data_IF_672287980513
#
_entry.id   IF_672287980513
#
_cell.length_a   1.000
_cell.length_b   1.000
_cell.length_c   1.000
_cell.angle_alpha   90.00
_cell.angle_beta   90.00
_cell.angle_gamma   90.00
#
_symmetry.space_group_name_H-M   'P 1'
#
loop_
_entity.id
_entity.type
_entity.pdbx_description
1 polymer ?
#
# COMPACT_ATOMS: atom_id res chain seq x y z
N UNK A 1 -19.05 21.62 25.25
CA UNK A 1 -19.96 22.10 23.94
C UNK A 1 -19.91 20.78 22.88
N UNK A 2 -21.19 20.08 22.57
CA UNK A 2 -21.11 19.02 21.85
C UNK A 2 -21.34 19.94 19.96
N UNK A 3 -20.06 19.02 19.60
CA UNK A 3 -20.15 19.01 18.30
C UNK A 3 -21.15 18.72 17.46
N UNK A 4 -22.24 18.39 17.06
CA UNK A 4 -23.09 18.41 15.86
C UNK A 4 -22.68 17.08 15.33
N UNK A 5 -22.80 15.89 14.69
CA UNK A 5 -22.09 15.21 13.68
C UNK A 5 -23.61 15.12 12.58
N UNK A 6 -22.90 16.15 11.68
CA UNK A 6 -23.59 16.17 11.12
C UNK A 6 -23.68 15.17 10.08
N UNK A 7 -24.93 14.56 9.61
CA UNK A 7 -25.66 13.27 8.77
C UNK A 7 -24.74 13.85 7.12
N UNK A 8 -24.25 12.64 6.58
CA UNK A 8 -24.36 12.26 5.33
C UNK A 8 -23.11 12.99 4.29
N UNK A 9 -22.11 13.06 4.93
CA UNK A 9 -20.87 13.86 3.40
C UNK A 9 -20.10 12.86 4.17
N UNK A 10 -19.67 11.69 4.05
CA UNK A 10 -18.02 10.26 4.04
C UNK A 10 -17.63 11.61 2.28
N UNK A 11 -16.63 12.27 2.72
CA UNK A 11 -15.77 13.17 2.27
C UNK A 11 -15.39 11.80 0.88
N UNK A 12 -15.93 11.82 -0.45
CA UNK A 12 -14.79 10.96 -1.46
C UNK A 12 -13.71 11.69 -1.95
N UNK A 13 -12.86 10.00 -2.06
CA UNK A 13 -11.52 11.03 -2.59
C UNK A 13 -11.63 10.42 -4.03
N UNK A 14 -11.61 10.95 -5.08
CA UNK A 14 -11.84 10.94 -6.15
C UNK A 14 -10.19 11.30 -7.35
N UNK A 15 -10.00 10.58 -8.37
CA UNK A 15 -8.92 10.71 -9.17
C UNK A 15 -8.52 10.05 -10.07
N UNK A 16 -7.79 10.33 -11.15
CA UNK A 16 -7.81 9.52 -12.41
C UNK A 16 -6.51 8.05 -12.05
N UNK A 17 -6.62 7.02 -12.12
CA UNK A 17 -5.73 5.76 -11.77
C UNK A 17 -4.41 6.06 -12.98
N UNK A 18 -3.31 6.21 -12.44
CA UNK A 18 -1.89 6.40 -13.14
C UNK A 18 -1.46 5.73 -14.25
N UNK A 19 -2.48 4.21 -14.22
CA UNK A 19 -2.08 3.01 -14.99
C UNK A 19 -3.16 3.15 -15.94
N UNK A 20 -4.41 3.45 -15.79
CA UNK A 20 -5.36 3.05 -16.73
C UNK A 20 -6.74 4.35 -17.18
N UNK A 21 -5.61 5.39 -16.52
CA UNK A 21 -6.39 6.84 -16.76
C UNK A 21 -8.00 6.90 -16.53
N UNK A 22 -8.83 5.46 -15.54
CA UNK A 22 -9.91 5.55 -15.57
C UNK A 22 -10.24 6.22 -13.77
N UNK A 23 -11.43 6.75 -13.57
CA UNK A 23 -12.11 7.04 -12.15
C UNK A 23 -11.87 6.13 -11.01
N UNK A 24 -11.17 6.29 -10.27
CA UNK A 24 -11.18 5.84 -8.82
C UNK A 24 -11.79 6.68 -7.76
N UNK A 25 -12.69 5.91 -7.06
CA UNK A 25 -13.32 6.49 -5.78
C UNK A 25 -12.34 5.86 -4.50
N UNK A 26 -11.82 6.35 -3.53
CA UNK A 26 -11.57 6.09 -2.24
C UNK A 26 -12.95 6.23 -1.32
N UNK A 27 -12.80 5.10 -0.84
CA UNK A 27 -14.13 4.81 0.65
C UNK A 27 -13.05 4.78 1.47
N UNK A 28 -13.99 5.13 3.06
CA UNK A 28 -13.75 5.14 3.95
C UNK A 28 -14.38 3.62 4.64
N UNK A 29 -13.48 2.60 4.63
CA UNK A 29 -14.07 1.10 5.27
C UNK A 29 -14.30 1.19 6.83
N UNK A 30 -15.27 1.56 7.63
CA UNK A 30 -15.07 2.22 8.48
C UNK A 30 -14.69 0.39 9.70
N UNK A 31 -14.75 -0.69 8.94
CA UNK A 31 -14.86 -2.05 9.83
C UNK A 31 -12.71 -2.02 9.92
N UNK A 32 -12.31 -1.17 8.87
CA UNK A 32 -10.71 -1.46 8.96
C UNK A 32 -9.87 -0.23 9.43
N UNK A 33 -10.85 0.42 9.66
CA UNK A 33 -10.52 2.31 10.11
C UNK A 33 -9.85 2.71 8.97
N UNK A 34 -9.83 2.39 7.76
CA UNK A 34 -9.02 2.73 6.85
C UNK A 34 -9.49 3.07 5.27
N UNK A 35 -9.15 4.18 4.44
CA UNK A 35 -9.62 4.53 3.47
C UNK A 35 -8.57 3.53 2.33
N UNK A 36 -9.08 2.89 1.74
CA UNK A 36 -8.87 2.04 0.79
C UNK A 36 -9.81 1.90 -0.85
N UNK A 37 -9.10 1.78 -1.75
CA UNK A 37 -9.61 1.38 -3.08
C UNK A 37 -8.96 0.12 -3.97
N UNK A 38 -9.50 -1.02 -4.21
CA UNK A 38 -9.20 -2.10 -5.31
C UNK A 38 -9.80 -1.52 -6.38
N UNK A 39 -8.80 -0.63 -7.28
CA UNK A 39 -9.45 -0.85 -8.78
C UNK A 39 -9.35 -1.75 -9.77
N UNK A 40 -10.13 -2.29 -9.84
CA UNK A 40 -10.31 -3.51 -10.83
C UNK A 40 -9.35 -4.24 -11.17
N UNK A 41 -7.92 -5.26 -10.34
CA UNK A 41 -7.31 -5.26 -11.01
C UNK A 41 -5.78 -4.58 -11.64
N UNK A 42 -6.08 -3.34 -11.35
CA UNK A 42 -5.24 -2.46 -11.54
C UNK A 42 -4.08 -1.62 -10.97
N UNK A 43 -4.45 -0.60 -10.01
CA UNK A 43 -3.43 -0.71 -8.96
C UNK A 43 -4.65 -0.68 -7.83
N UNK A 44 -4.11 -0.39 -6.03
CA UNK A 44 -4.75 -1.19 -5.47
C UNK A 44 -4.06 0.67 -4.46
N UNK A 45 -4.85 1.49 -3.78
CA UNK A 45 -5.04 2.88 -3.53
C UNK A 45 -4.90 2.55 -2.05
N UNK A 46 -4.24 3.62 -1.01
CA UNK A 46 -4.83 3.82 0.35
C UNK A 46 -4.65 5.38 0.82
N UNK A 47 -5.40 5.62 1.38
CA UNK A 47 -4.95 7.30 1.45
C UNK A 47 -4.10 7.26 3.32
N UNK A 48 -3.19 8.13 3.48
CA UNK A 48 -2.10 8.10 4.58
C UNK A 48 -2.54 9.94 5.16
N UNK A 49 -3.17 9.90 6.19
CA UNK A 49 -3.30 11.11 6.26
C UNK A 49 -2.25 12.06 7.27
N UNK A 50 -1.62 10.80 7.56
CA UNK A 50 -0.38 11.56 8.79
C UNK A 50 1.19 11.11 8.32
N UNK A 51 1.71 11.10 8.18
CA UNK A 51 2.81 10.54 7.25
C UNK A 51 3.70 10.67 8.27
N UNK A 52 4.75 9.50 8.72
CA UNK A 52 5.87 10.07 9.72
C UNK A 52 6.56 11.03 9.53
N UNK A 53 7.17 11.93 11.15
CA UNK A 53 7.78 13.05 11.35
C UNK A 53 9.52 11.96 11.13
N UNK A 54 10.13 13.20 9.87
CA UNK A 54 11.24 12.65 10.33
C UNK A 54 12.50 13.40 10.90
N UNK A 55 13.69 12.93 11.92
CA UNK A 55 14.25 14.05 12.63
C UNK A 55 13.47 15.19 13.21
N UNK A 56 12.55 15.60 13.32
CA UNK A 56 11.74 16.32 14.14
C UNK A 56 11.41 17.15 12.78
N UNK A 57 11.07 16.71 11.97
CA UNK A 57 10.85 17.69 10.45
C UNK A 57 9.41 17.19 9.56
N UNK A 58 8.51 17.54 9.71
CA UNK A 58 7.38 17.33 8.72
C UNK A 58 7.54 17.81 7.14
N UNK A 59 7.45 16.37 6.65
CA UNK A 59 7.52 16.41 4.60
C UNK A 59 6.40 16.66 4.26
N UNK A 60 5.93 17.71 3.00
CA UNK A 60 5.18 17.47 2.51
C UNK A 60 4.91 16.50 1.50
N UNK A 61 3.71 15.37 1.58
CA UNK A 61 3.44 14.11 1.13
C UNK A 61 1.91 14.38 0.46
N UNK A 62 1.88 13.78 -0.69
CA UNK A 62 0.66 13.06 -0.96
C UNK A 62 -0.39 12.62 -0.59
N UNK A 63 -1.70 12.66 -0.47
CA UNK A 63 -2.49 12.05 0.33
C UNK A 63 -2.84 10.36 -0.03
N UNK A 64 -2.99 9.89 -1.48
CA UNK A 64 -2.82 9.01 -1.88
C UNK A 64 -1.62 8.48 -2.19
N UNK A 65 -1.62 6.90 -2.01
CA UNK A 65 -0.51 5.80 -1.74
C UNK A 65 -1.14 4.91 -2.34
N UNK A 66 0.21 4.16 -3.60
CA UNK A 66 0.07 3.20 -4.46
C UNK A 66 0.25 2.17 -3.79
N UNK A 67 -0.45 0.74 -3.55
CA UNK A 67 -0.48 -0.15 -2.97
C UNK A 67 0.53 -1.09 -3.50
N UNK A 68 2.17 -1.37 -2.93
CA UNK A 68 3.25 -2.02 -4.11
C UNK A 68 2.88 -3.64 -2.44
N UNK A 69 2.44 -4.59 -3.31
CA UNK A 69 2.42 -5.88 -2.11
C UNK A 69 3.61 -6.77 -3.40
N UNK A 70 4.46 -7.24 -2.19
CA UNK A 70 5.34 -8.08 -2.98
C UNK A 70 4.72 -9.23 -2.96
N UNK A 71 6.12 -10.21 -4.03
CA UNK A 71 5.02 -12.00 -4.01
C UNK A 71 4.81 -12.77 -3.04
N UNK A 72 5.78 -12.18 -1.63
CA UNK A 72 5.93 -12.88 -0.68
C UNK A 72 4.55 -12.86 -0.09
N UNK A 73 3.94 -11.95 0.25
CA UNK A 73 3.11 -11.09 1.00
C UNK A 73 1.50 -11.95 0.44
N UNK A 74 1.84 -11.98 -0.97
CA UNK A 74 0.14 -12.27 -1.58
C UNK A 74 0.77 -13.75 -1.46
N UNK A 75 1.69 -14.93 -1.85
CA UNK A 75 1.64 -15.98 -1.24
C UNK A 75 1.34 -16.43 0.13
N UNK A 76 1.62 -15.78 1.21
CA UNK A 76 1.85 -15.72 2.47
C UNK A 76 0.09 -15.69 2.50
N UNK A 77 -0.93 -14.75 1.88
CA UNK A 77 -1.91 -14.54 1.87
C UNK A 77 -3.00 -15.94 1.23
N UNK A 78 -2.60 -16.30 -0.04
CA UNK A 78 -2.78 -17.17 -0.51
C UNK A 78 -3.00 -18.50 0.03
N UNK A 79 -1.85 -18.85 0.73
CA UNK A 79 -1.58 -19.92 1.92
C UNK A 79 -2.41 -19.64 2.90
N UNK A 80 -2.56 -18.50 3.52
CA UNK A 80 -3.76 -18.70 4.74
C UNK A 80 -5.39 -18.68 4.31
N UNK A 81 -5.57 -17.99 3.00
CA UNK A 81 -6.71 -18.44 2.67
C UNK A 81 -7.08 -19.91 2.40
N UNK A 82 -6.03 -20.83 1.72
CA UNK A 82 -6.04 -22.02 1.58
C UNK A 82 -6.45 -23.10 2.46
N UNK A 83 -5.50 -22.65 3.97
CA UNK A 83 -6.12 -23.31 4.96
C UNK A 83 -7.48 -23.03 5.72
N UNK A 84 -8.00 -21.93 5.57
CA UNK A 84 -9.37 -21.66 5.84
C UNK A 84 -10.33 -22.20 5.22
N UNK A 85 -10.38 -22.41 3.85
CA UNK A 85 -10.90 -23.32 3.02
C UNK A 85 -11.29 -24.49 3.22
N UNK A 86 -9.86 -24.99 3.93
CA UNK A 86 -10.12 -26.55 3.82
C UNK A 86 -11.14 -26.50 5.69
N UNK A 87 -11.23 -25.92 6.16
CA UNK A 87 -11.85 -25.71 7.60
C UNK A 87 -13.65 -25.43 7.01
N UNK A 88 -13.52 -24.33 5.65
CA UNK A 88 -14.86 -24.03 5.43
C UNK A 88 -16.09 -24.94 5.33
N UNK A 89 -16.72 -25.26 5.61
CA UNK A 89 -18.29 -25.84 5.54
C UNK A 89 -19.21 -25.10 4.61
N UNK A 90 -19.80 -23.70 4.18
CA UNK A 90 -20.25 -23.50 4.01
C UNK A 90 -20.25 -23.02 2.16
N UNK A 91 -20.86 -23.81 1.48
CA UNK A 91 -20.82 -23.52 -0.04
C UNK A 91 -20.46 -22.03 -0.51
N UNK A 92 -21.18 -21.39 -0.27
CA UNK A 92 -21.09 -19.70 -0.78
C UNK A 92 -19.62 -19.09 -0.11
N UNK A 93 -19.38 -19.14 0.94
CA UNK A 93 -18.28 -19.24 1.54
C UNK A 93 -16.66 -19.44 1.15
N UNK A 94 -17.16 -20.94 0.68
CA UNK A 94 -15.63 -21.29 0.08
C UNK A 94 -15.96 -20.83 -1.64
N UNK A 95 -17.19 -20.48 -2.44
CA UNK A 95 -16.79 -20.11 -3.29
C UNK A 95 -16.10 -18.68 -3.32
N UNK A 96 -16.44 -17.84 -2.47
CA UNK A 96 -15.94 -16.35 -2.21
C UNK A 96 -14.14 -16.77 -1.77
N UNK A 97 -13.72 -17.99 -1.02
CA UNK A 97 -12.35 -17.74 -0.76
C UNK A 97 -11.93 -17.87 -2.00
N UNK A 98 -12.49 -18.92 -2.80
CA UNK A 98 -11.37 -19.36 -3.69
C UNK A 98 -11.35 -18.28 -4.77
N UNK A 99 -12.19 -17.56 -5.02
CA UNK A 99 -12.18 -16.24 -6.22
C UNK A 99 -11.18 -15.36 -5.40
N UNK A 100 -11.21 -15.31 -4.16
CA UNK A 100 -10.09 -14.56 -3.18
C UNK A 100 -8.32 -15.30 -3.47
N UNK A 101 -8.29 -16.37 -3.70
CA UNK A 101 -6.81 -16.33 -4.00
C UNK A 101 -6.87 -17.07 -5.28
N UNK A 102 -7.70 -17.16 -6.41
CA UNK A 102 -7.46 -16.66 -7.74
C UNK A 102 -7.20 -15.57 -8.12
N UNK A 103 -7.93 -14.51 -7.50
CA UNK A 103 -7.37 -12.59 -7.64
C UNK A 103 -5.97 -12.46 -7.38
N UNK A 104 -5.99 -13.35 -6.29
CA UNK A 104 -3.81 -12.76 -5.27
C UNK A 104 -3.32 -13.57 -6.42
N UNK A 105 -3.58 -14.83 -6.62
CA UNK A 105 -2.49 -15.52 -7.56
C UNK A 105 -2.49 -15.22 -9.00
N UNK A 106 -3.36 -13.98 -9.66
CA UNK A 106 -3.11 -13.69 -11.06
C UNK A 106 -2.23 -12.16 -10.70
N UNK A 107 -2.36 -11.66 -9.33
CA UNK A 107 -0.94 -10.48 -9.35
C UNK A 107 0.72 -11.06 -8.86
N UNK A 108 0.53 -12.26 -8.79
CA UNK A 108 2.38 -12.53 -8.38
C UNK A 108 2.97 -11.95 -10.07
N UNK A 109 3.80 -11.04 -9.74
CA UNK A 109 5.10 -10.51 -10.25
C UNK A 109 4.42 -9.42 -10.96
N UNK A 110 3.03 -9.09 -10.87
CA UNK A 110 2.43 -7.72 -10.88
C UNK A 110 3.55 -6.05 -10.78
N UNK A 111 3.73 -6.64 -9.67
CA UNK A 111 4.75 -5.06 -9.15
C UNK A 111 6.15 -5.39 -9.91
N UNK A 112 6.58 -6.14 -10.09
CA UNK A 112 8.45 -6.32 -10.69
C UNK A 112 7.74 -6.02 -12.36
N UNK A 113 6.85 -6.54 -13.08
CA UNK A 113 6.31 -6.17 -14.38
C UNK A 113 6.38 -4.61 -14.58
N UNK A 114 5.69 -3.95 -13.37
CA UNK A 114 5.17 -2.70 -13.59
C UNK A 114 5.94 -1.55 -12.72
N UNK A 115 7.28 -2.22 -12.72
CA UNK A 115 8.01 -0.82 -11.34
C UNK A 115 8.49 0.79 -11.96
N UNK A 116 8.38 0.09 -13.26
CA UNK A 116 8.98 1.46 -14.27
C UNK A 116 7.93 2.63 -13.99
N UNK A 117 6.68 1.92 -14.04
CA UNK A 117 5.43 2.61 -14.16
C UNK A 117 5.22 3.43 -12.50
N UNK A 118 5.27 2.91 -11.59
CA UNK A 118 4.92 2.67 -10.01
C UNK A 118 6.17 4.39 -10.04
N UNK A 119 7.93 4.15 -10.67
CA UNK A 119 8.44 5.20 -10.00
C UNK A 119 8.13 6.13 -11.11
N UNK A 120 7.54 5.82 -12.38
CA UNK A 120 7.20 7.25 -12.76
C UNK A 120 5.65 8.08 -12.12
N UNK A 121 4.98 7.55 -11.30
CA UNK A 121 3.93 8.42 -10.45
C UNK A 121 4.66 8.55 -9.44
N UNK A 122 5.66 8.29 -8.85
CA UNK A 122 6.08 8.72 -7.79
C UNK A 122 7.16 9.83 -8.38
N UNK A 123 7.63 9.55 -9.27
CA UNK A 123 8.42 11.08 -9.80
C UNK A 123 7.30 12.72 -10.27
N UNK A 124 6.29 11.73 -10.24
CA UNK A 124 4.94 12.64 -10.73
C UNK A 124 4.92 14.10 -9.16
N UNK A 125 4.88 13.32 -8.51
CA UNK A 125 4.73 13.55 -6.95
C UNK A 125 3.49 13.75 -6.18
N UNK A 126 2.56 13.26 -7.56
CA UNK A 126 0.97 13.59 -7.02
C UNK A 126 0.59 11.89 -6.43
N UNK A 127 1.32 11.19 -6.30
CA UNK A 127 1.24 9.61 -5.80
C UNK A 127 1.96 9.26 -5.00
N UNK A 128 1.84 8.76 -3.45
CA UNK A 128 3.15 8.45 -2.80
C UNK A 128 3.13 6.71 -3.44
N UNK A 129 3.92 5.82 -2.97
CA UNK A 129 4.08 4.31 -2.92
C UNK A 129 4.23 3.86 -1.70
N UNK A 130 3.26 3.09 -0.72
CA UNK A 130 3.09 2.12 0.40
C UNK A 130 3.59 0.52 -0.21
N UNK A 131 4.55 0.38 0.39
CA UNK A 131 5.49 -1.53 0.19
C UNK A 131 4.62 -2.19 1.24
N UNK A 132 3.87 -2.93 1.02
CA UNK A 132 3.82 -3.99 2.02
C UNK A 132 4.65 -5.33 1.75
N UNK A 133 4.98 -6.01 2.31
CA UNK A 133 5.68 -6.91 2.63
C UNK A 133 5.46 -7.70 3.84
N UNK A 134 5.14 -8.89 3.52
CA UNK A 134 4.83 -9.79 4.67
C UNK A 134 3.19 -9.20 5.71
N UNK A 135 3.11 -9.73 6.49
CA UNK A 135 2.38 -8.68 8.10
C UNK A 135 2.32 -7.74 8.26
N UNK A 136 3.78 -7.34 8.94
CA UNK A 136 4.05 -6.48 9.86
C UNK A 136 5.09 -5.56 8.85
N UNK A 137 5.61 -5.54 7.53
CA UNK A 137 6.57 -4.97 6.97
C UNK A 137 6.09 -3.85 6.23
N UNK A 138 5.81 -2.62 6.44
CA UNK A 138 5.57 -1.36 5.44
C UNK A 138 6.57 -0.57 5.51
N UNK A 139 6.79 -0.18 4.05
CA UNK A 139 7.46 1.05 3.76
C UNK A 139 6.73 1.86 3.05
N UNK A 140 6.94 3.42 3.36
CA UNK A 140 6.03 4.49 2.63
C UNK A 140 7.42 5.50 1.95
N UNK A 141 6.93 5.78 0.61
CA UNK A 141 8.06 6.71 -0.55
C UNK A 141 7.19 7.35 -1.53
N UNK A 142 7.38 9.02 -1.23
CA UNK A 142 7.13 9.55 -1.71
C UNK A 142 7.58 11.11 -2.11
N UNK A 143 7.19 11.94 -2.89
CA UNK A 143 8.49 12.48 -3.43
C UNK A 143 7.51 14.02 -2.31
N UNK A 144 9.07 15.07 -1.95
CA UNK A 144 8.28 16.18 -1.44
C UNK A 144 9.45 17.17 -2.01
N UNK A 145 9.25 18.12 -2.44
CA UNK A 145 9.59 19.16 -3.48
C UNK A 145 11.10 18.50 -4.68
N UNK A 146 11.79 18.79 -4.22
CA UNK A 146 13.12 18.20 -5.46
C UNK A 146 13.90 16.43 -4.38
N UNK A 147 12.95 16.36 -3.91
CA UNK A 147 13.75 15.35 -2.57
C UNK A 147 12.67 14.09 -2.89
N UNK A 148 13.16 12.48 -3.09
CA UNK A 148 12.29 11.55 -2.41
C UNK A 148 12.95 11.23 -0.90
N UNK A 149 11.43 10.81 -0.19
CA UNK A 149 11.25 10.55 1.38
C UNK A 149 10.82 9.36 1.20
N UNK A 150 11.43 8.25 2.14
CA UNK A 150 11.60 7.12 2.38
C UNK A 150 11.47 7.00 3.84
N UNK A 151 10.70 5.98 4.34
CA UNK A 151 10.29 5.58 5.53
C UNK A 151 9.82 4.18 5.69
N UNK A 152 10.45 3.03 6.65
CA UNK A 152 10.06 2.00 6.60
C UNK A 152 10.14 1.60 8.61
N UNK A 153 8.70 1.28 8.70
CA UNK A 153 9.11 0.95 9.85
C UNK A 153 8.20 -0.83 10.64
N UNK A 154 9.20 -1.66 10.58
CA UNK A 154 8.73 -2.63 10.98
C UNK A 154 7.37 -2.39 12.15
N UNK A 155 6.15 -3.33 12.23
CA UNK A 155 5.35 -3.76 12.85
C UNK A 155 5.35 -5.10 13.58
N UNK A 156 5.01 -4.95 15.36
CA UNK A 156 5.44 -3.98 15.87
C UNK A 156 5.96 -3.08 16.48
N UNK A 157 5.52 -2.25 17.26
CA UNK A 157 6.54 -0.68 17.12
C UNK A 157 7.25 -0.84 18.38
N UNK A 158 7.72 -2.54 18.59
CA UNK A 158 8.57 -2.57 20.04
C UNK A 158 9.80 -2.86 19.65
N UNK A 159 10.50 -2.46 20.21
CA UNK A 159 12.39 -2.28 20.75
C UNK A 159 12.72 -2.60 19.51
N UNK A 160 13.88 -1.27 18.98
CA UNK A 160 15.27 -1.42 18.31
C UNK A 160 14.69 -1.81 16.85
N UNK A 161 13.94 -1.79 16.26
CA UNK A 161 13.84 -2.26 14.40
C UNK A 161 14.20 -1.12 13.97
N UNK A 162 14.92 -1.31 12.91
CA UNK A 162 15.83 -0.61 11.89
C UNK A 162 14.76 0.31 11.24
N UNK A 163 14.94 1.20 11.90
CA UNK A 163 13.83 2.72 10.79
C UNK A 163 14.96 2.65 9.77
N UNK A 164 14.39 2.47 8.59
CA UNK A 164 15.36 2.57 7.51
C UNK A 164 14.57 4.07 6.94
N UNK A 165 15.24 5.12 6.81
CA UNK A 165 15.34 6.19 6.17
C UNK A 165 15.78 6.87 5.23
N UNK A 166 15.04 6.62 3.73
CA UNK A 166 15.89 8.03 2.93
C UNK A 166 14.83 9.62 2.90
N UNK A 167 16.39 9.97 2.11
CA UNK A 167 15.94 11.53 1.84
C UNK A 167 16.75 11.83 0.96
N UNK A 168 16.43 11.50 -0.45
CA UNK A 168 17.54 11.35 -1.53
C UNK A 168 17.27 12.68 -2.60
N UNK A 169 17.56 12.78 -3.48
CA UNK A 169 17.52 14.20 -4.90
C UNK A 169 17.47 13.07 -5.80
N UNK A 170 17.79 11.48 -6.11
CA UNK A 170 18.14 10.78 -6.99
C UNK A 170 16.73 9.72 -7.06
N UNK A 171 16.48 9.34 -8.26
CA UNK A 171 15.43 8.56 -8.32
C UNK A 171 15.78 7.42 -8.14
N UNK A 172 16.93 7.01 -8.59
CA UNK A 172 17.33 5.54 -8.45
C UNK A 172 17.84 4.96 -6.77
N UNK A 173 17.69 5.80 -6.26
CA UNK A 173 17.50 5.40 -4.55
C UNK A 173 16.40 5.42 -4.10
N UNK A 174 15.12 5.75 -4.59
CA UNK A 174 14.17 5.57 -3.82
C UNK A 174 13.70 4.36 -4.92
N UNK A 175 13.63 4.18 -6.00
CA UNK A 175 13.96 3.06 -6.47
C UNK A 175 14.30 1.40 -5.73
N UNK A 176 15.65 2.09 -5.08
CA UNK A 176 16.54 0.66 -5.24
C UNK A 176 15.55 0.77 -3.31
N UNK A 177 15.26 1.82 -2.73
CA UNK A 177 14.83 2.02 -1.36
C UNK A 177 13.07 0.83 -1.64
N UNK A 178 11.97 1.08 -2.87
CA UNK A 178 11.56 0.45 -2.57
C UNK A 178 11.29 -1.27 -3.31
N UNK A 179 12.48 -1.45 -4.20
CA UNK A 179 13.01 -2.85 -4.29
C UNK A 179 13.37 -3.27 -3.33
N UNK A 180 14.11 -3.24 -1.89
CA UNK A 180 14.83 -3.16 -0.73
C UNK A 180 13.90 -3.92 0.09
N UNK A 181 12.68 -3.32 -0.23
CA UNK A 181 11.54 -3.23 0.75
C UNK A 181 10.34 -4.84 0.16
N UNK A 182 10.37 -4.15 -1.01
CA UNK A 182 9.22 -5.73 -1.70
C UNK A 182 10.41 -7.11 -1.47
N UNK A 183 11.76 -6.84 -1.05
CA UNK A 183 11.96 -8.15 -1.44
C UNK A 183 12.79 -8.75 0.10
N UNK A 184 12.71 -7.75 1.23
CA UNK A 184 13.23 -7.73 2.48
C UNK A 184 13.04 -9.08 2.91
N UNK A 185 11.65 -9.78 3.26
CA UNK A 185 11.66 -11.29 3.55
C UNK A 185 11.62 -12.26 2.54
N UNK A 186 12.35 -11.77 0.53
CA UNK A 186 12.99 -13.10 0.31
C UNK A 186 14.15 -13.25 0.69
N UNK A 187 14.68 -12.57 1.34
CA UNK A 187 16.42 -12.49 1.73
C UNK A 187 16.50 -13.30 3.51
N UNK A 188 15.21 -13.76 3.81
CA UNK A 188 15.77 -14.86 5.46
C UNK A 188 15.34 -15.77 4.99
#
# INVERSE_FOLDING_TARGET
>A
MGLLVGIGFEPKIAFLCPLCHKEVEILYEKGKDAWTSEHSNCLNFTVVRDTPEILGRHFAAPLVFIKMESDFSIKEAVEGLRNILKEEGEGQKRLKIEMGIRRLESRLGFVKKNLTFFMDALRSGSFGLKVISGKDVQALLWKSGDRYIGVAEPTPVDEVSTKALLASGAIEEAERFAISWLSHWDSL
#
